data_IF_562688630652
#
_entry.id   IF_562688630652
#
_cell.length_a   1.000
_cell.length_b   1.000
_cell.length_c   1.000
_cell.angle_alpha   90.00
_cell.angle_beta   90.00
_cell.angle_gamma   90.00
#
_symmetry.space_group_name_H-M   'P 1'
#
loop_
_entity.id
_entity.type
_entity.pdbx_description
1 polymer ?
#
# COMPACT_ATOMS: atom_id res chain seq x y z
N UNK A 1 -1.89 -25.98 0.61
CA UNK A 1 -1.62 -26.94 -0.23
C UNK A 1 0.34 -27.25 0.05
N UNK A 2 0.40 -28.64 0.37
CA UNK A 2 1.59 -28.89 0.28
C UNK A 2 2.34 -28.54 -1.13
N UNK A 3 4.32 -27.85 -0.33
CA UNK A 3 4.76 -26.85 -1.92
C UNK A 3 4.89 -28.02 -2.91
N UNK A 4 5.19 -27.83 -3.82
CA UNK A 4 5.42 -28.90 -4.63
C UNK A 4 7.18 -28.86 -5.14
N UNK A 5 7.87 -28.18 -4.29
CA UNK A 5 8.81 -28.33 -3.86
C UNK A 5 9.54 -28.06 -2.33
N UNK A 6 9.35 -28.70 -1.60
CA UNK A 6 10.12 -28.37 -0.03
C UNK A 6 11.38 -28.16 -0.07
N UNK A 7 11.78 -26.84 0.39
CA UNK A 7 13.16 -26.56 0.28
C UNK A 7 13.21 -26.46 2.06
N UNK A 8 12.38 -26.67 3.01
CA UNK A 8 12.44 -27.16 4.66
C UNK A 8 12.65 -25.48 5.22
N UNK A 9 13.54 -25.32 6.13
CA UNK A 9 13.46 -24.38 6.77
C UNK A 9 13.76 -22.63 5.53
N UNK A 10 14.79 -23.17 5.02
CA UNK A 10 15.01 -21.87 3.79
C UNK A 10 14.33 -21.33 2.83
N UNK A 11 13.02 -22.32 2.43
CA UNK A 11 11.96 -22.37 1.05
C UNK A 11 11.53 -21.05 1.40
N UNK A 12 10.25 -20.31 2.16
CA UNK A 12 10.16 -18.68 2.19
C UNK A 12 11.64 -17.43 2.00
N UNK A 13 12.75 -17.70 1.95
CA UNK A 13 13.97 -16.97 1.51
C UNK A 13 14.13 -16.99 -0.19
N UNK A 14 14.18 -18.34 -0.73
CA UNK A 14 14.52 -19.02 -1.99
C UNK A 14 13.61 -18.49 -2.93
N UNK A 15 11.90 -18.73 -2.50
CA UNK A 15 10.81 -18.40 -2.91
C UNK A 15 11.11 -16.69 -2.84
N UNK A 16 11.16 -15.96 -2.11
CA UNK A 16 11.26 -14.72 -2.51
C UNK A 16 12.53 -14.22 -3.59
N UNK A 17 13.83 -15.15 -3.34
CA UNK A 17 14.83 -15.06 -4.46
C UNK A 17 14.36 -14.89 -6.06
N UNK A 18 13.57 -16.57 -5.89
CA UNK A 18 13.02 -16.51 -7.46
C UNK A 18 11.81 -15.73 -7.58
N UNK A 19 11.07 -15.05 -6.88
CA UNK A 19 10.35 -14.29 -7.28
C UNK A 19 11.26 -13.08 -8.10
N UNK A 20 11.42 -12.34 -7.28
CA UNK A 20 12.35 -11.31 -7.64
C UNK A 20 13.06 -11.34 -8.87
N UNK A 21 13.64 -12.34 -9.14
CA UNK A 21 14.72 -12.76 -10.19
C UNK A 21 14.05 -12.67 -11.67
N UNK A 22 12.76 -13.85 -11.25
CA UNK A 22 11.80 -13.91 -12.43
C UNK A 22 10.84 -12.66 -12.62
N UNK A 23 10.46 -12.47 -11.94
CA UNK A 23 9.88 -11.16 -12.31
C UNK A 23 10.21 -9.52 -12.16
N UNK A 24 11.44 -9.19 -11.85
CA UNK A 24 12.49 -8.19 -12.07
C UNK A 24 13.03 -8.61 -13.69
N UNK A 25 12.89 -9.44 -14.32
CA UNK A 25 13.50 -9.84 -15.48
C UNK A 25 12.45 -9.23 -16.51
N UNK A 26 11.31 -9.16 -16.23
CA UNK A 26 10.52 -8.64 -17.21
C UNK A 26 11.06 -7.10 -17.24
N UNK A 27 10.87 -6.77 -15.93
CA UNK A 27 11.56 -5.00 -15.97
C UNK A 27 12.84 -4.97 -16.82
N UNK A 28 13.73 -5.63 -16.36
CA UNK A 28 14.85 -5.53 -17.00
C UNK A 28 15.01 -5.18 -18.39
N UNK A 29 14.14 -6.47 -19.29
CA UNK A 29 13.78 -6.61 -20.38
C UNK A 29 13.28 -5.62 -20.66
N UNK A 30 12.35 -4.96 -20.51
CA UNK A 30 11.61 -3.91 -21.98
C UNK A 30 10.23 -3.42 -20.84
N UNK A 31 10.39 -2.20 -20.78
CA UNK A 31 9.16 -1.27 -20.45
C UNK A 31 8.01 -1.72 -21.45
N UNK A 32 7.84 -1.98 -22.72
CA UNK A 32 6.44 -2.62 -23.38
C UNK A 32 5.73 -4.14 -22.86
N UNK A 33 6.81 -4.35 -22.52
CA UNK A 33 6.56 -5.67 -21.82
C UNK A 33 5.72 -5.93 -20.77
N UNK A 34 6.20 -4.81 -19.75
CA UNK A 34 5.64 -4.44 -18.41
C UNK A 34 4.36 -4.33 -18.72
N UNK A 35 4.26 -2.90 -19.49
CA UNK A 35 3.12 -1.94 -19.64
C UNK A 35 2.15 -3.23 -20.16
N UNK A 36 2.15 -3.67 -20.99
CA UNK A 36 0.95 -4.96 -21.59
C UNK A 36 0.86 -6.38 -20.63
N UNK A 37 2.11 -6.15 -20.00
CA UNK A 37 1.55 -7.68 -18.34
C UNK A 37 0.74 -6.52 -17.61
N UNK A 38 1.16 -5.81 -17.39
CA UNK A 38 0.36 -4.46 -16.39
C UNK A 38 -1.01 -4.57 -16.46
N UNK A 39 -1.03 -4.31 -17.71
CA UNK A 39 -3.02 -4.22 -18.25
C UNK A 39 -3.36 -5.09 -17.78
N UNK A 40 -2.88 -6.80 -18.12
CA UNK A 40 -3.49 -7.93 -17.59
C UNK A 40 -4.01 -8.32 -16.10
N UNK A 41 -2.88 -7.91 -15.65
CA UNK A 41 -3.15 -8.24 -14.39
C UNK A 41 -3.64 -7.25 -13.61
N UNK A 42 -4.02 -5.85 -13.75
CA UNK A 42 -4.97 -4.95 -13.62
C UNK A 42 -6.37 -5.58 -13.66
N UNK A 43 -7.08 -5.99 -15.17
CA UNK A 43 -7.72 -6.53 -15.41
C UNK A 43 -8.23 -7.45 -14.44
N UNK A 44 -7.32 -8.47 -14.12
CA UNK A 44 -7.44 -10.16 -13.69
C UNK A 44 -7.45 -9.73 -12.04
N UNK A 45 -7.19 -8.74 -11.42
CA UNK A 45 -6.77 -8.09 -10.24
C UNK A 45 -8.36 -7.47 -9.72
N UNK A 46 -8.47 -6.83 -11.10
CA UNK A 46 -9.74 -6.08 -10.62
C UNK A 46 -11.35 -7.18 -10.77
N UNK A 47 -10.69 -8.11 -11.55
CA UNK A 47 -12.02 -9.64 -11.42
C UNK A 47 -12.08 -10.19 -10.08
N UNK A 48 -10.72 -10.78 -9.91
CA UNK A 48 -10.60 -11.48 -8.49
C UNK A 48 -10.91 -10.44 -7.15
N UNK A 49 -10.88 -9.54 -7.23
CA UNK A 49 -11.29 -8.62 -6.17
C UNK A 49 -12.66 -8.42 -5.96
N UNK A 50 -13.39 -8.27 -7.45
CA UNK A 50 -14.79 -8.41 -6.97
C UNK A 50 -15.63 -9.78 -6.78
N UNK A 51 -15.48 -10.98 -7.12
CA UNK A 51 -15.35 -11.72 -6.74
C UNK A 51 -15.19 -12.49 -5.21
N UNK A 52 -13.88 -12.17 -5.17
CA UNK A 52 -13.29 -12.54 -3.35
C UNK A 52 -14.25 -11.45 -2.90
N UNK A 53 -14.19 -10.32 -2.89
CA UNK A 53 -14.71 -9.40 -2.38
C UNK A 53 -16.78 -9.49 -1.90
N UNK A 54 -17.26 -10.03 -3.30
CA UNK A 54 -18.58 -10.46 -3.51
C UNK A 54 -18.94 -11.40 -2.47
N UNK A 55 -18.13 -12.72 -2.75
CA UNK A 55 -18.19 -13.68 -1.83
C UNK A 55 -18.11 -13.41 0.10
N UNK A 56 -17.31 -12.59 -0.20
CA UNK A 56 -17.37 -12.08 1.35
C UNK A 56 -18.10 -11.39 2.16
N UNK A 57 -18.85 -10.53 1.29
CA UNK A 57 -19.26 -9.15 1.51
C UNK A 57 -20.84 -9.93 1.50
N UNK A 58 -21.50 -10.74 0.97
CA UNK A 58 -23.18 -11.28 1.32
C UNK A 58 -22.85 -12.40 2.25
N UNK A 59 -21.80 -12.91 3.09
CA UNK A 59 -21.31 -13.58 4.26
C UNK A 59 -21.25 -12.82 5.63
N UNK A 60 -20.94 -10.95 5.26
CA UNK A 60 -20.99 -10.40 6.38
C UNK A 60 -21.94 -10.69 7.48
N UNK A 61 -21.21 -10.94 9.14
CA UNK A 61 -22.39 -11.27 9.92
C UNK A 61 -22.20 -9.91 11.07
N UNK A 62 -23.42 -9.42 10.80
CA UNK A 62 -23.16 -7.75 11.38
C UNK A 62 -22.46 -7.59 13.68
N UNK A 63 -22.59 -9.41 13.72
CA UNK A 63 -22.49 -9.65 15.36
C UNK A 63 -20.94 -9.73 15.32
N UNK A 64 -20.12 -10.14 14.61
CA UNK A 64 -18.89 -10.41 14.32
C UNK A 64 -18.02 -8.67 13.50
N UNK A 65 -19.47 -7.88 13.03
CA UNK A 65 -18.61 -6.96 12.24
C UNK A 65 -18.59 -5.37 13.42
N UNK A 66 -19.69 -5.33 14.30
CA UNK A 66 -19.52 -4.94 15.41
C UNK A 66 -18.73 -5.70 16.74
N UNK A 67 -18.48 -6.73 16.73
CA UNK A 67 -17.75 -7.39 18.26
C UNK A 67 -18.71 -7.29 19.30
N UNK A 68 -19.86 -7.51 18.99
CA UNK A 68 -21.36 -7.70 19.87
C UNK A 68 -20.94 -8.74 21.04
N UNK A 69 -19.90 -9.69 21.01
CA UNK A 69 -19.74 -10.84 21.42
C UNK A 69 -18.62 -10.76 22.46
N UNK A 70 -17.62 -9.97 22.01
CA UNK A 70 -16.23 -9.56 22.20
C UNK A 70 -16.43 -9.22 23.82
N UNK A 71 -15.23 -9.25 24.51
CA UNK A 71 -14.59 -8.60 25.65
C UNK A 71 -14.15 -7.44 25.77
N UNK A 72 -13.50 -7.06 24.28
CA UNK A 72 -13.43 -5.44 24.57
C UNK A 72 -14.00 -4.07 23.86
N UNK A 73 -14.42 -3.23 24.58
CA UNK A 73 -15.44 -2.96 24.19
C UNK A 73 -14.67 -1.36 23.71
N UNK A 74 -13.44 -0.88 23.85
CA UNK A 74 -12.61 0.52 23.29
C UNK A 74 -11.91 0.09 22.02
N UNK A 75 -11.80 0.06 21.04
CA UNK A 75 -10.74 -0.01 19.61
C UNK A 75 -9.94 0.96 19.18
N UNK A 76 -10.29 2.22 19.64
CA UNK A 76 -10.21 3.48 19.24
C UNK A 76 -8.88 3.41 19.21
N UNK A 77 -8.52 3.09 20.33
CA UNK A 77 -7.04 3.69 21.04
C UNK A 77 -5.90 2.38 19.93
N UNK A 78 -6.16 1.81 19.26
CA UNK A 78 -5.79 0.39 18.06
C UNK A 78 -5.59 1.13 17.20
N UNK A 79 -6.49 2.40 16.80
CA UNK A 79 -6.73 2.85 15.13
C UNK A 79 -6.28 3.84 14.91
N UNK A 80 -4.89 4.20 16.13
CA UNK A 80 -3.71 5.90 15.91
C UNK A 80 -2.74 4.77 15.48
N UNK A 81 -2.75 3.61 15.59
CA UNK A 81 -1.40 2.96 14.77
C UNK A 81 -1.53 2.64 13.40
N UNK A 82 -2.73 3.07 13.46
CA UNK A 82 -3.09 2.33 11.22
C UNK A 82 -2.69 3.47 10.45
N UNK A 83 -2.56 4.82 11.13
CA UNK A 83 -2.27 5.71 10.46
C UNK A 83 -1.36 6.16 9.72
N UNK A 84 -0.13 5.82 9.39
CA UNK A 84 0.89 5.30 8.87
C UNK A 84 0.62 4.89 7.48
N UNK A 85 0.27 3.42 8.09
CA UNK A 85 -0.17 2.60 6.76
C UNK A 85 -1.24 3.11 5.82
N UNK A 86 -1.76 4.20 6.44
CA UNK A 86 -3.60 4.55 5.73
C UNK A 86 -2.76 5.95 5.05
N UNK A 87 -1.81 6.46 5.19
CA UNK A 87 -1.21 7.38 4.81
C UNK A 87 -0.22 7.16 3.21
N UNK A 88 -0.05 5.66 3.68
CA UNK A 88 1.02 5.11 2.52
C UNK A 88 -0.09 4.57 1.91
N UNK A 89 -1.39 4.02 1.99
CA UNK A 89 -2.05 3.70 1.21
C UNK A 89 -2.67 4.61 0.48
N UNK A 90 -2.80 5.82 0.79
CA UNK A 90 -3.60 6.57 -0.51
C UNK A 90 -2.12 7.66 -1.09
N UNK A 91 -1.14 6.31 -1.35
CA UNK A 91 0.24 7.49 -1.97
C UNK A 91 0.55 7.90 -3.61
N UNK A 92 -0.65 9.14 -3.23
CA UNK A 92 -1.16 9.31 -4.99
C UNK A 92 0.14 10.70 -5.43
N UNK A 93 0.85 11.40 -4.62
CA UNK A 93 1.04 12.89 -4.48
C UNK A 93 2.05 13.35 -5.12
N UNK A 94 3.28 12.42 -6.11
CA UNK A 94 3.75 12.60 -6.88
C UNK A 94 3.21 12.78 -8.21
N UNK A 95 2.03 11.88 -8.51
CA UNK A 95 1.28 12.04 -9.54
C UNK A 95 0.43 13.28 -9.99
N UNK A 96 0.26 14.19 -9.24
CA UNK A 96 -0.33 15.45 -8.85
C UNK A 96 -0.01 16.43 -9.96
N UNK A 97 1.29 16.84 -9.98
CA UNK A 97 2.24 17.29 -10.95
C UNK A 97 1.42 17.12 -12.73
N UNK A 98 1.53 15.94 -12.64
CA UNK A 98 1.06 15.16 -13.93
C UNK A 98 -0.09 15.31 -14.25
N UNK A 99 -1.13 14.97 -13.00
CA UNK A 99 -2.56 15.47 -13.70
C UNK A 99 -2.95 16.93 -13.53
N UNK A 100 -2.08 17.75 -13.23
CA UNK A 100 -2.31 19.22 -13.51
C UNK A 100 -2.22 19.29 -15.08
N UNK A 101 -0.45 18.83 -15.28
CA UNK A 101 -0.20 18.72 -17.03
C UNK A 101 -0.75 18.45 -17.99
N UNK A 102 -1.71 17.34 -17.61
CA UNK A 102 -1.91 16.74 -18.35
C UNK A 102 -3.45 17.10 -18.65
N UNK A 103 -4.37 17.92 -17.63
CA UNK A 103 -6.27 18.18 -17.79
C UNK A 103 -5.47 19.73 -18.04
N UNK A 104 -4.68 20.50 -17.80
CA UNK A 104 -4.80 21.87 -18.58
C UNK A 104 -4.97 22.05 -17.51
N UNK A 105 -5.95 21.69 -16.73
CA UNK A 105 -7.12 22.89 -15.87
C UNK A 105 -6.64 22.23 -14.09
N UNK A 106 -6.49 23.04 -13.65
CA UNK A 106 -6.50 22.83 -12.06
C UNK A 106 -7.84 22.37 -11.01
N UNK A 107 -8.97 22.64 -11.70
CA UNK A 107 -9.80 22.14 -11.52
C UNK A 107 -10.30 20.69 -11.81
N UNK A 108 -10.47 20.59 -13.15
CA UNK A 108 -10.81 18.91 -13.92
C UNK A 108 -9.86 18.16 -13.23
N UNK A 109 -8.11 18.67 -12.91
CA UNK A 109 -7.35 17.68 -12.06
C UNK A 109 -7.37 17.38 -10.55
N UNK A 110 -8.40 18.59 -9.50
CA UNK A 110 -8.85 18.30 -8.41
C UNK A 110 -10.04 17.09 -8.59
N UNK A 111 -10.62 17.52 -9.50
CA UNK A 111 -12.30 16.39 -9.24
C UNK A 111 -11.70 15.38 -9.79
N UNK A 112 -10.51 14.72 -10.82
CA UNK A 112 -10.00 13.51 -11.30
C UNK A 112 -9.15 13.32 -10.01
N UNK A 113 -8.60 13.89 -9.15
CA UNK A 113 -7.94 13.18 -8.06
C UNK A 113 -8.87 12.81 -6.54
N UNK A 114 -9.51 13.70 -6.86
CA UNK A 114 -11.11 13.85 -5.78
C UNK A 114 -12.03 12.18 -5.84
N UNK A 115 -11.89 11.99 -7.03
CA UNK A 115 -12.88 11.06 -8.01
C UNK A 115 -12.00 9.88 -7.68
N UNK A 116 -10.85 9.59 -7.79
CA UNK A 116 -9.77 8.08 -7.92
C UNK A 116 -9.71 8.31 -6.54
N UNK A 117 -9.53 8.93 -5.32
CA UNK A 117 -9.19 9.27 -4.28
C UNK A 117 -10.72 8.60 -3.56
N UNK A 118 -11.90 8.79 -4.00
CA UNK A 118 -13.02 8.36 -3.24
C UNK A 118 -13.36 7.08 -3.74
N UNK A 119 -13.07 6.54 -4.84
CA UNK A 119 -13.25 5.17 -5.54
C UNK A 119 -12.17 3.77 -4.50
N UNK A 120 -10.79 4.88 -4.32
CA UNK A 120 -9.54 3.93 -3.71
C UNK A 120 -10.68 3.90 -2.32
N UNK A 121 -11.25 4.82 -1.61
CA UNK A 121 -11.29 4.72 -0.10
C UNK A 121 -12.66 3.93 -0.21
N UNK A 122 -13.26 3.71 -1.26
CA UNK A 122 -14.64 3.04 -1.28
C UNK A 122 -14.13 1.63 -1.24
N UNK A 123 -13.44 1.12 -2.21
CA UNK A 123 -12.69 -0.62 -2.55
C UNK A 123 -12.15 -0.66 -0.68
N UNK A 124 -11.34 0.28 -0.73
CA UNK A 124 -10.80 -0.11 1.13
C UNK A 124 -11.64 -0.45 2.04
N UNK A 125 -12.53 0.63 2.31
CA UNK A 125 -13.83 0.36 3.18
C UNK A 125 -14.24 -1.04 2.79
N UNK A 126 -14.40 -1.48 1.61
CA UNK A 126 -15.40 -2.62 1.20
C UNK A 126 -14.82 -3.66 1.53
N UNK A 127 -12.97 -3.88 1.50
CA UNK A 127 -12.51 -4.90 1.95
C UNK A 127 -12.54 -5.10 3.74
N UNK A 128 -12.04 -3.55 4.16
CA UNK A 128 -12.29 -4.00 5.83
C UNK A 128 -13.06 -4.47 5.95
N UNK A 129 -14.57 -4.02 5.62
CA UNK A 129 -15.78 -4.45 6.24
C UNK A 129 -15.87 -5.96 5.58
N UNK A 130 -15.82 -6.79 4.28
CA UNK A 130 -15.66 -7.88 4.13
C UNK A 130 -14.94 -8.70 5.33
N UNK A 131 -13.60 -8.26 5.28
CA UNK A 131 -12.52 -8.87 6.78
C UNK A 131 -13.35 -8.72 8.15
N UNK A 132 -13.60 -7.82 8.13
CA UNK A 132 -13.97 -7.79 9.68
C UNK A 132 -15.45 -8.27 10.18
N UNK A 133 -16.25 -8.37 9.16
CA UNK A 133 -17.63 -8.99 8.99
C UNK A 133 -17.41 -10.51 8.99
N UNK A 134 -16.56 -11.20 8.20
CA UNK A 134 -16.03 -12.34 8.46
C UNK A 134 -15.13 -13.21 9.18
N UNK A 135 -14.30 -12.30 9.56
CA UNK A 135 -13.13 -12.75 11.01
C UNK A 135 -13.64 -12.16 12.40
N UNK A 136 -14.04 -13.24 13.23
CA UNK A 136 -13.98 -12.67 14.69
C UNK A 136 -12.75 -12.14 15.35
N UNK A 137 -12.54 -11.33 16.39
CA UNK A 137 -11.37 -10.59 16.78
C UNK A 137 -10.24 -11.42 17.24
N UNK A 138 -10.82 -12.54 17.62
CA UNK A 138 -9.61 -13.39 18.40
C UNK A 138 -9.02 -14.37 17.45
N UNK A 139 -9.21 -14.36 16.39
CA UNK A 139 -8.87 -14.67 15.13
C UNK A 139 -7.80 -13.99 14.18
N UNK A 140 -7.33 -12.42 15.06
CA UNK A 140 -6.50 -11.90 14.25
C UNK A 140 -5.05 -12.05 15.41
N UNK A 141 -5.04 -12.73 16.75
CA UNK A 141 -4.26 -12.80 16.90
C UNK A 141 -2.88 -13.45 16.51
N UNK A 142 -3.18 -14.87 15.82
CA UNK A 142 -2.01 -15.24 15.33
C UNK A 142 -1.35 -14.19 13.95
N UNK A 143 -2.26 -13.50 13.22
CA UNK A 143 -2.27 -12.11 12.45
C UNK A 143 -0.99 -10.67 12.76
N UNK A 144 -1.45 -10.84 13.89
CA UNK A 144 -0.75 -9.71 14.95
C UNK A 144 0.75 -10.45 15.03
N UNK A 145 0.76 -11.52 15.39
CA UNK A 145 1.46 -12.37 15.86
C UNK A 145 2.74 -12.89 14.28
N UNK A 146 2.52 -12.59 13.72
CA UNK A 146 2.97 -12.85 12.18
C UNK A 146 3.38 -11.57 11.67
N UNK A 147 3.43 -10.12 12.62
CA UNK A 147 3.15 -8.80 11.83
C UNK A 147 2.68 -8.28 10.90
N UNK A 148 1.29 -8.93 11.22
CA UNK A 148 0.04 -8.95 9.95
C UNK A 148 0.61 -9.31 8.49
N UNK A 149 1.29 -10.37 8.88
CA UNK A 149 1.78 -11.52 7.36
C UNK A 149 0.15 -11.59 6.72
N UNK A 150 0.27 -11.54 5.19
CA UNK A 150 -0.90 -11.70 4.15
C UNK A 150 -1.36 -12.87 4.21
N UNK A 151 -0.56 -13.58 4.02
CA UNK A 151 -0.58 -15.24 3.58
C UNK A 151 -1.08 -15.92 5.49
N UNK A 152 -1.35 -15.45 6.48
CA UNK A 152 -1.67 -15.66 7.16
C UNK A 152 -3.31 -15.01 7.63
N UNK A 153 -3.15 -13.99 7.13
CA UNK A 153 -4.77 -13.06 7.19
C UNK A 153 -5.70 -14.25 6.06
N UNK A 154 -4.95 -14.89 4.47
CA UNK A 154 -5.33 -15.14 3.70
C UNK A 154 -6.73 -16.66 3.96
N UNK A 155 -5.34 -17.69 5.09
CA UNK A 155 -5.70 -18.75 5.41
C UNK A 155 -6.63 -18.81 6.59
N UNK A 156 -6.83 -17.70 7.90
CA UNK A 156 -7.85 -17.83 8.26
C UNK A 156 -9.03 -16.86 7.85
N UNK A 157 -8.96 -16.51 7.10
CA UNK A 157 -10.40 -16.08 6.07
C UNK A 157 -10.85 -17.47 4.94
N UNK A 158 -9.86 -18.22 4.67
CA UNK A 158 -9.94 -19.52 3.55
C UNK A 158 -10.55 -20.35 4.53
N UNK A 159 -10.10 -20.53 5.61
CA UNK A 159 -11.02 -21.47 6.93
C UNK A 159 -12.78 -20.91 7.35
N UNK A 160 -12.76 -20.07 7.14
CA UNK A 160 -14.46 -19.62 7.41
C UNK A 160 -15.20 -19.29 6.07
N UNK A 161 -14.41 -19.45 4.45
CA UNK A 161 -15.26 -18.82 3.45
C UNK A 161 -14.96 -19.96 2.98
N UNK A 162 -16.22 -20.31 1.69
CA UNK A 162 -15.99 -21.51 0.80
C UNK A 162 -14.49 -21.64 0.19
N UNK A 163 -14.44 -22.57 -1.17
CA UNK A 163 -13.73 -23.22 -1.52
C UNK A 163 -12.98 -22.11 -2.56
N UNK A 164 -14.49 -21.67 -2.89
CA UNK A 164 -14.11 -20.69 -4.25
C UNK A 164 -13.54 -19.67 -3.95
N UNK A 165 -13.90 -18.89 -2.92
CA UNK A 165 -13.83 -17.52 -1.79
C UNK A 165 -12.55 -17.22 -1.75
N UNK A 166 -12.16 -18.30 -0.83
CA UNK A 166 -10.68 -18.48 -1.62
C UNK A 166 -10.15 -18.78 -2.05
N UNK A 167 -10.02 -19.37 -3.03
CA UNK A 167 -9.16 -19.28 -4.49
C UNK A 167 -9.02 -18.62 -4.90
N UNK A 168 -10.46 -17.16 -5.12
CA UNK A 168 -10.36 -16.25 -5.61
C UNK A 168 -9.52 -14.61 -4.68
N UNK A 169 -9.75 -15.23 -3.74
CA UNK A 169 -8.90 -14.25 -2.50
C UNK A 169 -7.09 -14.39 -3.14
N UNK A 170 -6.81 -15.60 -2.81
CA UNK A 170 -5.43 -16.03 -3.38
C UNK A 170 -5.01 -15.43 -4.50
N UNK A 171 -5.90 -15.54 -5.69
CA UNK A 171 -5.74 -14.97 -6.93
C UNK A 171 -5.80 -13.93 -6.97
N UNK A 172 -6.68 -12.50 -6.30
CA UNK A 172 -6.42 -11.25 -6.24
C UNK A 172 -5.12 -10.77 -5.12
N UNK A 173 -5.03 -11.67 -4.42
CA UNK A 173 -3.59 -11.20 -3.62
C UNK A 173 -2.18 -11.67 -4.02
N UNK A 174 -2.55 -12.32 -5.12
CA UNK A 174 -1.22 -13.00 -6.17
C UNK A 174 -1.18 -11.64 -6.97
N UNK A 175 -2.32 -11.27 -7.86
CA UNK A 175 -2.71 -10.15 -9.10
C UNK A 175 -1.62 -9.27 -8.12
N UNK A 176 -2.73 -8.76 -7.11
CA UNK A 176 -1.97 -7.33 -6.66
C UNK A 176 -0.42 -7.41 -6.30
N UNK A 177 -0.19 -8.35 -5.69
CA UNK A 177 1.28 -8.25 -5.26
C UNK A 177 2.40 -7.86 -6.92
N UNK A 178 2.09 -8.95 -7.37
CA UNK A 178 2.75 -9.22 -8.60
C UNK A 178 2.79 -7.89 -9.37
N UNK A 179 1.47 -7.15 -9.98
CA UNK A 179 0.94 -5.99 -10.74
C UNK A 179 1.32 -4.77 -10.23
N UNK A 180 1.63 -4.69 -8.91
CA UNK A 180 2.40 -3.72 -7.81
C UNK A 180 3.88 -3.63 -8.02
N UNK A 181 4.60 -5.05 -7.66
CA UNK A 181 6.12 -5.35 -8.67
C UNK A 181 6.43 -4.67 -9.28
N UNK A 182 5.63 -5.12 -10.36
CA UNK A 182 6.21 -4.82 -11.70
C UNK A 182 5.99 -3.59 -12.14
N UNK A 183 4.74 -2.54 -11.48
CA UNK A 183 4.50 -0.98 -11.88
C UNK A 183 5.41 -0.41 -11.14
N UNK A 184 5.52 -0.75 -9.92
CA UNK A 184 6.35 0.14 -8.88
C UNK A 184 7.98 -0.10 -8.92
N UNK A 185 8.45 -1.19 -9.22
CA UNK A 185 9.53 -1.71 -9.66
C UNK A 185 10.05 -0.52 -10.69
N UNK A 186 9.42 -1.02 -12.21
CA UNK A 186 9.40 0.13 -13.39
C UNK A 186 9.50 1.06 -13.35
N UNK A 187 8.95 2.15 -12.27
CA UNK A 187 8.60 3.49 -11.93
C UNK A 187 10.60 3.37 -10.87
N UNK A 188 10.52 2.90 -10.26
CA UNK A 188 11.82 2.84 -9.23
C UNK A 188 13.27 2.75 -10.19
N UNK A 189 13.47 1.44 -10.91
CA UNK A 189 14.48 1.15 -12.19
C UNK A 189 14.55 2.73 -13.23
N UNK A 190 13.58 3.29 -13.75
CA UNK A 190 13.83 3.97 -14.29
C UNK A 190 13.92 5.84 -13.62
N UNK A 191 13.54 5.56 -12.55
CA UNK A 191 13.98 6.74 -11.17
C UNK A 191 15.62 7.12 -11.28
N UNK A 192 16.03 5.34 -10.62
CA UNK A 192 16.98 5.28 -10.14
C UNK A 192 18.30 5.14 -11.41
N UNK A 193 18.27 4.88 -12.65
CA UNK A 193 18.31 4.75 -13.80
C UNK A 193 18.67 6.51 -14.67
N UNK A 194 17.78 7.09 -14.20
CA UNK A 194 18.51 8.42 -14.70
C UNK A 194 18.76 9.07 -13.33
N UNK A 195 18.79 8.79 -11.86
CA UNK A 195 19.34 9.77 -10.91
C UNK A 195 21.03 9.20 -10.91
N UNK A 196 21.22 8.01 -10.88
CA UNK A 196 22.82 7.64 -11.44
C UNK A 196 23.45 7.50 -12.76
N UNK A 197 22.48 8.05 -13.95
CA UNK A 197 22.97 8.30 -15.39
C UNK A 197 23.21 7.39 -15.44
N UNK A 198 22.79 5.87 -15.71
CA UNK A 198 23.21 4.76 -16.66
C UNK A 198 22.02 4.55 -17.45
N UNK A 199 22.92 4.10 -18.63
CA UNK A 199 22.32 4.13 -19.97
C UNK A 199 21.51 3.01 -20.54
N UNK A 200 21.15 2.95 -21.39
CA UNK A 200 20.19 1.69 -21.99
C UNK A 200 20.75 0.92 -22.32
N UNK A 201 21.96 0.42 -21.70
CA UNK A 201 22.42 -0.67 -22.76
C UNK A 201 22.46 -1.58 -21.44
N UNK A 202 22.46 -3.03 -22.28
CA UNK A 202 23.01 -3.91 -21.35
C UNK A 202 23.30 -4.56 -20.14
N UNK A 203 24.57 -3.45 -19.91
CA UNK A 203 25.55 -3.43 -18.65
C UNK A 203 24.57 -2.05 -17.96
N UNK A 204 24.00 -1.19 -18.61
CA UNK A 204 23.23 -0.16 -17.73
C UNK A 204 22.30 -0.21 -17.29
N UNK A 205 21.52 -1.17 -17.61
CA UNK A 205 20.28 -1.78 -17.75
C UNK A 205 19.90 -2.69 -16.43
N UNK A 206 21.28 -3.41 -16.40
CA UNK A 206 21.57 -4.84 -15.38
C UNK A 206 22.37 -3.70 -14.03
N UNK A 207 22.71 -2.56 -14.03
CA UNK A 207 22.96 -1.67 -13.14
C UNK A 207 21.88 -0.83 -12.41
N UNK A 208 21.18 -0.74 -12.74
CA UNK A 208 19.56 -0.07 -12.97
C UNK A 208 18.97 -1.19 -12.05
N UNK A 209 18.69 -2.35 -12.67
CA UNK A 209 18.36 -3.78 -11.99
C UNK A 209 18.86 -3.42 -10.44
N UNK A 210 19.99 -3.79 -10.74
CA UNK A 210 21.10 -4.31 -9.36
C UNK A 210 20.24 -3.25 -8.44
N UNK A 211 20.56 -2.11 -8.84
CA UNK A 211 20.44 -0.83 -7.36
C UNK A 211 18.74 -0.91 -6.84
N UNK A 212 17.89 -1.27 -7.74
CA UNK A 212 16.02 -1.52 -7.85
C UNK A 212 15.45 -2.50 -6.95
N UNK A 213 16.51 -3.60 -7.48
CA UNK A 213 15.63 -4.84 -6.76
C UNK A 213 16.60 -5.97 -5.76
N UNK A 214 18.46 -5.74 -5.78
CA UNK A 214 18.69 -5.91 -4.88
C UNK A 214 18.71 -5.39 -3.23
N UNK A 215 18.37 -3.89 -3.18
CA UNK A 215 18.24 -3.39 -1.57
C UNK A 215 16.98 -4.40 -1.18
N UNK A 216 16.26 -4.49 -1.81
CA UNK A 216 14.87 -4.93 -0.92
C UNK A 216 14.75 -6.67 -0.87
N UNK A 217 15.09 -7.05 -1.89
CA UNK A 217 15.90 -8.40 -1.76
C UNK A 217 16.50 -8.68 -0.66
N UNK A 218 17.57 -8.14 -0.30
CA UNK A 218 18.39 -8.54 0.82
C UNK A 218 17.58 -7.74 2.37
N UNK A 219 16.63 -7.09 1.97
CA UNK A 219 15.71 -6.91 3.59
C UNK A 219 14.77 -7.26 3.12
N UNK A 220 14.14 -8.16 2.36
CA UNK A 220 13.41 -9.27 2.64
C UNK A 220 13.76 -10.65 3.03
N UNK A 221 14.89 -10.71 2.90
CA UNK A 221 16.27 -12.00 3.16
C UNK A 221 16.47 -12.07 4.85
N UNK A 222 16.68 -10.85 5.27
CA UNK A 222 17.47 -10.17 6.66
C UNK A 222 15.94 -10.08 7.42
N UNK A 223 15.01 -9.87 6.95
CA UNK A 223 13.97 -9.62 7.36
C UNK A 223 12.26 -9.81 6.80
N UNK A 224 11.85 -11.30 6.90
CA UNK A 224 11.02 -11.90 6.01
C UNK A 224 9.75 -11.46 6.87
N UNK A 225 9.41 -10.79 8.12
CA UNK A 225 8.25 -10.11 8.73
C UNK A 225 8.41 -8.86 8.45
N UNK A 226 9.31 -8.39 8.05
CA UNK A 226 9.37 -6.62 7.87
C UNK A 226 8.38 -5.86 7.38
N UNK A 227 7.15 -6.05 6.52
CA UNK A 227 6.24 -5.87 5.70
C UNK A 227 5.90 -4.51 6.42
N UNK A 228 5.07 -4.86 7.44
CA UNK A 228 3.94 -3.62 8.21
C UNK A 228 5.41 -2.35 9.03
N UNK A 229 6.57 -3.06 9.10
CA UNK A 229 7.52 -2.03 9.58
C UNK A 229 8.04 -1.45 8.49
N UNK A 230 8.24 -2.22 7.42
CA UNK A 230 8.58 -1.16 5.97
C UNK A 230 7.82 -0.03 5.60
N UNK A 231 6.46 -0.51 5.33
CA UNK A 231 5.13 0.06 5.38
C UNK A 231 5.04 1.34 6.41
N UNK A 232 5.13 1.00 7.94
CA UNK A 232 4.96 1.97 8.65
C UNK A 232 6.34 3.20 8.38
N UNK A 233 6.91 2.95 8.05
CA UNK A 233 8.48 3.35 7.92
C UNK A 233 8.48 4.85 6.57
N UNK A 234 7.53 3.99 5.71
CA UNK A 234 7.55 4.86 4.50
C UNK A 234 6.45 5.38 4.51
N UNK A 235 4.81 5.50 5.35
CA UNK A 235 4.44 6.34 5.93
C UNK A 235 4.76 7.31 6.51
N UNK A 236 5.38 6.96 7.49
CA UNK A 236 6.38 7.95 8.25
C UNK A 236 6.94 9.55 7.69
N UNK A 237 8.06 8.73 6.97
CA UNK A 237 8.64 9.83 5.25
C UNK A 237 8.23 10.29 4.67
N UNK A 238 6.44 9.66 4.21
CA UNK A 238 5.53 10.36 3.10
C UNK A 238 5.07 11.30 4.30
N UNK A 239 4.92 11.90 5.58
CA UNK A 239 3.76 12.99 5.94
C UNK A 239 5.01 14.40 5.73
N UNK A 240 6.78 14.01 5.66
CA UNK A 240 7.78 14.81 5.19
C UNK A 240 6.93 15.17 3.85
N UNK A 241 7.06 14.72 2.61
CA UNK A 241 6.57 15.06 1.66
C UNK A 241 5.48 15.40 0.73
N UNK A 242 4.22 14.14 1.39
CA UNK A 242 3.33 14.21 1.31
C UNK A 242 2.18 15.56 2.17
N UNK A 243 2.51 15.87 3.10
CA UNK A 243 1.84 16.67 4.12
C UNK A 243 2.61 18.21 4.69
N UNK A 244 3.42 17.99 5.28
CA UNK A 244 4.74 19.12 5.66
C UNK A 244 4.58 19.80 4.36
N UNK A 245 5.50 19.40 3.35
CA UNK A 245 6.64 20.46 2.93
C UNK A 245 5.19 20.58 1.50
N UNK A 246 4.74 19.85 0.96
CA UNK A 246 3.18 20.62 0.07
C UNK A 246 2.79 21.71 0.54
N UNK A 247 1.96 21.44 2.20
CA UNK A 247 1.76 22.59 2.95
C UNK A 247 2.34 23.70 2.90
N UNK A 248 3.52 23.77 3.65
CA UNK A 248 4.40 25.16 3.61
C UNK A 248 4.77 25.53 2.50
N UNK A 249 4.74 24.89 1.72
CA UNK A 249 4.93 25.16 -0.17
C UNK A 249 3.70 26.66 -0.52
N UNK A 250 2.07 25.72 -0.10
CA UNK A 250 0.97 26.79 -0.17
C UNK A 250 0.99 27.69 0.38
N UNK A 251 1.31 27.58 1.87
CA UNK A 251 1.68 28.67 3.10
C UNK A 251 2.35 30.08 2.44
N UNK A 252 4.08 29.46 2.01
CA UNK A 252 4.82 30.40 1.62
C UNK A 252 3.94 30.93 0.12
N UNK A 253 3.63 30.17 -1.26
CA UNK A 253 3.36 30.93 -2.07
C UNK A 253 2.10 31.98 -2.04
N UNK A 254 1.30 31.42 -1.43
CA UNK A 254 0.65 32.61 -1.05
C UNK A 254 0.39 34.02 -0.24
N UNK A 255 2.05 34.32 0.07
CA UNK A 255 2.38 35.45 0.30
C UNK A 255 3.22 36.19 -0.42
N UNK A 256 3.32 35.23 -1.46
CA UNK A 256 4.10 35.76 -3.06
C UNK A 256 3.31 37.10 -3.25
N UNK A 257 3.95 37.44 -4.23
CA UNK A 257 3.10 38.40 -5.05
C UNK A 257 2.48 38.05 -6.07
N UNK A 258 1.25 38.28 -5.92
CA UNK A 258 0.28 37.39 -6.86
C UNK A 258 0.10 35.83 -6.49
N UNK A 259 0.52 35.69 -5.15
CA UNK A 259 0.16 33.91 -4.58
C UNK A 259 -1.22 33.58 -4.29
N UNK A 260 -1.76 34.76 -4.53
CA UNK A 260 -3.32 34.24 -4.40
C UNK A 260 -4.48 34.43 -5.71
N UNK A 261 -3.65 34.52 -6.60
CA UNK A 261 -3.87 34.73 -8.56
C UNK A 261 -4.23 33.17 -8.61
N UNK A 262 -4.83 32.84 -9.29
CA UNK A 262 -5.57 31.75 -9.65
C UNK A 262 -5.93 30.28 -9.14
N UNK A 263 -5.64 29.56 -8.76
CA UNK A 263 -6.22 28.10 -8.17
C UNK A 263 -5.92 27.98 -6.44
N UNK A 264 -6.69 28.59 -5.93
CA UNK A 264 -6.30 28.26 -4.09
C UNK A 264 -7.43 27.11 -3.52
N UNK A 265 -6.69 26.56 -2.77
CA UNK A 265 -8.00 25.87 -2.30
C UNK A 265 -8.56 26.65 -1.18
N UNK A 266 -9.62 25.98 -0.92
CA UNK A 266 -10.70 26.87 0.58
C UNK A 266 -10.12 26.51 1.96
N UNK A 267 -10.32 27.31 2.96
CA UNK A 267 -9.54 26.97 4.59
C UNK A 267 -8.41 27.77 4.82
N UNK A 268 -7.77 28.35 4.13
CA UNK A 268 -7.29 29.23 4.14
C UNK A 268 -5.66 28.45 4.98
N UNK A 269 -5.17 29.51 6.14
CA UNK A 269 -4.36 29.21 6.72
C UNK A 269 -4.51 27.79 7.98
N UNK A 270 -5.53 27.82 8.47
CA UNK A 270 -6.20 26.77 9.75
C UNK A 270 -6.09 25.28 8.54
N UNK A 271 -6.59 25.30 7.25
CA UNK A 271 -6.61 23.95 6.29
C UNK A 271 -4.56 23.46 6.40
N UNK A 272 -3.98 24.47 6.18
CA UNK A 272 -2.97 24.42 6.09
C UNK A 272 -2.08 23.62 7.23
N UNK A 273 -2.21 24.41 8.23
CA UNK A 273 -2.05 23.78 9.73
C UNK A 273 -2.62 22.54 10.05
N UNK A 274 -4.20 22.35 9.90
CA UNK A 274 -4.63 21.21 9.84
C UNK A 274 -3.49 20.03 9.27
N UNK A 275 -3.64 19.83 8.08
CA UNK A 275 -2.43 19.15 7.14
C UNK A 275 -1.23 18.88 7.67
N UNK A 276 0.07 19.75 8.13
CA UNK A 276 1.30 20.05 8.62
C UNK A 276 0.82 18.95 10.37
N UNK A 277 -0.06 19.77 10.80
CA UNK A 277 -0.67 18.46 12.37
C UNK A 277 -1.05 16.95 12.16
N UNK A 278 -1.60 16.82 10.73
CA UNK A 278 -2.06 15.65 10.78
C UNK A 278 -0.28 14.87 10.35
N UNK A 279 0.41 15.73 9.51
CA UNK A 279 1.23 14.65 9.21
C UNK A 279 2.28 14.33 10.48
N UNK A 280 2.62 15.58 11.33
CA UNK A 280 3.14 15.53 12.48
C UNK A 280 2.98 14.09 13.52
N UNK A 281 1.58 14.33 13.78
CA UNK A 281 0.94 13.71 14.73
C UNK A 281 1.34 12.24 13.80
N UNK A 282 1.16 11.98 12.65
CA UNK A 282 1.54 10.52 12.38
C UNK A 282 2.88 9.89 11.99
N UNK A 283 3.96 11.11 12.33
CA UNK A 283 4.87 10.49 12.21
C UNK A 283 5.30 10.30 13.74
N UNK A 284 4.75 10.80 14.73
CA UNK A 284 4.83 10.92 16.30
C UNK A 284 4.23 9.25 16.69
N UNK A 285 2.69 8.94 15.88
CA UNK A 285 2.01 7.97 16.60
C UNK A 285 2.69 6.68 15.79
N UNK A 286 3.60 7.10 14.21
CA UNK A 286 4.57 6.02 14.28
C UNK A 286 5.87 5.62 14.99
N UNK A 287 6.45 6.55 15.34
CA UNK A 287 7.20 6.21 16.49
C UNK A 287 7.34 5.86 17.87
N UNK A 288 5.96 6.18 18.43
CA UNK A 288 5.36 5.47 19.49
C UNK A 288 5.32 4.41 19.27
N UNK A 289 4.59 3.61 18.29
CA UNK A 289 4.24 2.37 17.94
C UNK A 289 5.42 1.47 17.63
N UNK A 290 6.50 2.14 17.15
CA UNK A 290 7.82 1.46 17.30
C UNK A 290 8.60 1.40 18.57
N UNK A 291 8.32 2.22 19.50
CA UNK A 291 9.04 2.23 21.15
C UNK A 291 7.64 1.43 22.02
N UNK A 292 6.70 0.72 21.26
CA UNK A 292 5.72 0.14 22.20
C UNK A 292 5.34 0.70 22.86
N UNK A 293 5.09 2.19 22.84
CA UNK A 293 4.25 2.56 23.33
C UNK A 293 2.56 2.97 23.17
N UNK A 294 2.29 2.33 21.85
CA UNK A 294 1.04 2.41 21.59
C UNK A 294 0.39 0.92 22.11
N UNK A 295 -0.91 1.32 22.56
CA UNK A 295 -1.54 -0.71 22.71
C UNK A 295 -1.78 -1.01 21.48
N UNK A 296 -1.13 -2.63 21.58
CA UNK A 296 -1.30 -3.43 20.62
C UNK A 296 -2.65 -4.76 21.21
N UNK A 297 -3.63 -4.97 20.04
CA UNK A 297 -4.27 -5.97 20.34
C UNK A 297 -3.68 -7.05 20.64
N UNK A 298 -4.45 -8.14 21.48
CA UNK A 298 -3.39 -9.57 21.56
C UNK A 298 -4.35 -11.00 21.44
N UNK A 299 -5.96 -10.25 21.16
CA UNK A 299 -7.24 -11.43 21.32
C UNK A 299 -7.72 -11.20 22.27
#
# INVERSE_FOLDING_TARGET
MKPFIDFGESGSRIWSVLFVLFFSFFVWHSTRIVDRISVLLIVFMALSFIFSTYGLATNINLSTLFDTNGTETNYAQYAIGMLPVALTSFGYHHSVSTMRAYYGNEHQAKRAIVGGTMIALALYLLWVLSIFGNLPRDHFAPIIASDGNLDVLLNALGNISSREVKQAINAFSIAAILSSFIGVGLGVFDFLADFFKFDNSKLGRTKSWAVTFFPPLCLSLLFPLGFLKAIGYAGAVATIWACIIPAILAYKSRQMAGGKEGFVVKGGTPLILCVISFGICTAIFHFLAMGGHLPVFKG
#
